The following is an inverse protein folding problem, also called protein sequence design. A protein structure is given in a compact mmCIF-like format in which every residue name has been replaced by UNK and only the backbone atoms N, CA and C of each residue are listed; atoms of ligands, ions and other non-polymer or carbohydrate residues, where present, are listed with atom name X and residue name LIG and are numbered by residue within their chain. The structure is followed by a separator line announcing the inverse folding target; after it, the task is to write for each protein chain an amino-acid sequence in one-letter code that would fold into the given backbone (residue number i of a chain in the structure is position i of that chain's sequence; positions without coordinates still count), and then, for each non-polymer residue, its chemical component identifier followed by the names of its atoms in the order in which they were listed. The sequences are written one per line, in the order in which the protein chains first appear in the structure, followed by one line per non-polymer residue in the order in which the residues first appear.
data_IF_660493524894
#
_entry.id   IF_660493524894
#
_cell.length_a   1.000
_cell.length_b   1.000
_cell.length_c   1.000
_cell.angle_alpha   90.00
_cell.angle_beta   90.00
_cell.angle_gamma   90.00
#
_symmetry.space_group_name_H-M   'P 1'
#
loop_
_entity.id
_entity.type
_entity.pdbx_description
1 polymer ?
#
# COMPACT_ATOMS: atom_id res chain seq x y z
N UNK A 1 -22.97 7.15 1.16
CA UNK A 1 -22.16 7.10 0.33
C UNK A 1 -20.61 7.89 0.67
N UNK A 2 -19.47 7.30 1.02
CA UNK A 2 -18.07 7.88 0.73
C UNK A 2 -17.87 8.18 -0.48
N UNK A 3 -17.88 9.39 -0.64
CA UNK A 3 -17.53 10.10 -1.80
C UNK A 3 -16.14 9.83 -1.76
N UNK A 4 -15.77 8.93 -3.17
CA UNK A 4 -14.22 8.68 -3.20
C UNK A 4 -13.65 10.05 -3.80
N UNK A 5 -12.63 10.96 -2.59
CA UNK A 5 -12.11 11.57 -3.07
C UNK A 5 -10.90 11.44 -4.20
N UNK A 6 -10.97 12.05 -4.85
CA UNK A 6 -9.98 12.13 -5.98
C UNK A 6 -8.37 11.71 -5.66
N UNK A 7 -6.99 11.02 -5.52
CA UNK A 7 -5.94 11.19 -4.43
C UNK A 7 -5.72 12.29 -5.74
N UNK A 8 -4.66 12.87 -4.47
CA UNK A 8 -3.89 13.82 -5.47
C UNK A 8 -2.86 13.11 -6.86
N UNK A 9 -3.00 13.41 -8.15
CA UNK A 9 -2.77 12.55 -9.08
C UNK A 9 -0.75 12.72 -8.79
N UNK A 10 -0.02 11.59 -8.98
CA UNK A 10 1.07 11.29 -8.98
C UNK A 10 1.93 11.18 -10.25
N UNK A 11 2.98 11.95 -10.38
CA UNK A 11 3.67 11.36 -11.81
C UNK A 11 4.75 10.63 -11.36
N UNK A 12 4.82 9.93 -10.01
CA UNK A 12 5.36 8.89 -10.00
C UNK A 12 4.66 7.68 -9.14
N UNK A 13 4.57 6.53 -9.40
CA UNK A 13 3.96 5.19 -8.83
C UNK A 13 5.14 5.01 -8.46
N UNK A 14 5.61 4.94 -6.76
CA UNK A 14 6.93 4.59 -6.23
C UNK A 14 6.44 2.78 -5.85
N UNK A 15 7.04 1.74 -5.93
CA UNK A 15 7.03 0.53 -5.57
C UNK A 15 7.32 0.32 -3.87
N UNK A 16 7.80 0.09 -2.46
CA UNK A 16 8.61 0.25 -1.73
C UNK A 16 8.22 -1.24 -1.03
N UNK A 17 9.60 -2.19 -1.47
CA UNK A 17 10.21 -3.40 -1.48
C UNK A 17 10.53 -3.78 0.07
N UNK A 18 9.60 -4.92 0.80
CA UNK A 18 10.08 -4.85 2.21
C UNK A 18 11.83 -5.89 1.63
N UNK A 19 11.78 -6.35 0.65
CA UNK A 19 12.84 -7.34 0.37
C UNK A 19 14.35 -6.65 0.56
N UNK A 20 13.95 -5.46 -0.07
CA UNK A 20 15.10 -4.28 -0.41
C UNK A 20 15.09 -3.54 0.77
N UNK A 21 14.46 -2.84 1.22
CA UNK A 21 14.00 -1.97 2.49
C UNK A 21 14.32 -2.82 4.08
N UNK A 22 13.85 -3.56 4.31
CA UNK A 22 13.82 -4.56 5.27
C UNK A 22 11.98 -3.51 6.23
N UNK A 23 12.03 -4.65 7.34
CA UNK A 23 10.73 -4.61 7.92
C UNK A 23 10.78 -3.02 8.71
N UNK A 24 12.51 -2.76 8.93
CA UNK A 24 12.46 -1.27 9.44
C UNK A 24 12.59 -0.05 8.66
N UNK A 25 12.93 -0.49 7.70
CA UNK A 25 13.42 0.97 6.93
C UNK A 25 12.29 0.84 6.09
N UNK A 26 11.11 0.02 5.31
CA UNK A 26 10.34 0.34 4.26
C UNK A 26 9.28 1.32 5.48
N UNK A 27 8.74 1.47 6.30
CA UNK A 27 7.68 2.44 6.63
C UNK A 27 8.31 4.10 7.06
N UNK A 28 9.78 4.19 7.60
CA UNK A 28 10.55 5.15 7.05
C UNK A 28 10.77 5.81 5.45
N UNK A 29 11.03 4.78 4.79
CA UNK A 29 11.34 5.09 3.28
C UNK A 29 9.51 5.89 2.47
N UNK A 30 8.60 5.04 3.24
CA UNK A 30 7.63 5.46 2.53
C UNK A 30 7.11 6.93 3.06
N UNK A 31 7.64 7.43 4.36
CA UNK A 31 7.30 8.80 5.01
C UNK A 31 8.48 9.66 4.35
N UNK A 32 9.72 9.45 4.04
CA UNK A 32 10.89 10.15 2.78
C UNK A 32 9.97 10.45 1.75
N UNK A 33 9.34 9.50 0.88
CA UNK A 33 8.77 9.48 -0.42
C UNK A 33 7.53 10.37 -0.38
N UNK A 34 7.19 10.54 0.57
CA UNK A 34 5.53 11.39 0.67
C UNK A 34 5.92 12.56 1.03
N UNK A 35 7.15 12.91 1.63
CA UNK A 35 8.10 14.42 2.05
C UNK A 35 8.47 14.38 0.48
N UNK A 36 8.88 13.50 -0.44
CA UNK A 36 9.45 14.11 -1.45
C UNK A 36 8.54 14.56 -2.35
N UNK A 37 7.41 14.11 -2.03
CA UNK A 37 5.67 14.77 -3.05
C UNK A 37 5.63 13.64 -3.98
N UNK A 38 5.80 12.24 -3.29
CA UNK A 38 5.64 11.10 -3.80
C UNK A 38 3.65 11.02 -3.26
N UNK A 39 2.76 10.53 -4.30
CA UNK A 39 1.05 10.46 -3.60
C UNK A 39 0.85 9.25 -3.52
N UNK A 40 1.27 8.53 -4.55
CA UNK A 40 0.89 7.21 -4.67
C UNK A 40 2.20 6.07 -4.61
N UNK A 41 2.17 5.17 -3.38
CA UNK A 41 2.69 4.29 -2.92
C UNK A 41 1.97 2.68 -2.82
N UNK A 42 3.08 1.97 -3.73
CA UNK A 42 2.89 0.31 -3.50
C UNK A 42 3.69 0.11 -2.16
N UNK A 43 2.91 -0.61 -1.36
CA UNK A 43 3.70 -1.77 -0.46
C UNK A 43 3.75 -3.17 -0.88
N UNK A 44 4.82 -3.76 -1.12
CA UNK A 44 5.24 -5.27 -1.70
C UNK A 44 5.92 -6.25 -0.82
N UNK A 45 5.66 -7.01 -0.27
CA UNK A 45 6.04 -7.92 0.53
C UNK A 45 5.94 -9.76 0.36
N UNK A 46 6.55 -9.82 -0.65
CA UNK A 46 6.37 -11.40 -1.41
C UNK A 46 6.57 -12.38 -0.44
N UNK A 47 7.58 -12.08 0.26
CA UNK A 47 7.51 -13.08 1.34
C UNK A 47 7.03 -13.20 3.00
N UNK A 48 6.65 -12.06 3.43
CA UNK A 48 5.69 -12.04 4.32
C UNK A 48 4.87 -12.69 4.66
N UNK A 49 4.71 -13.16 5.81
CA UNK A 49 3.41 -13.57 6.65
C UNK A 49 1.86 -12.72 6.41
N UNK A 50 0.68 -13.20 6.84
CA UNK A 50 -0.31 -12.31 6.62
C UNK A 50 -0.02 -11.31 7.41
N UNK A 51 0.56 -11.67 8.80
CA UNK A 51 0.67 -10.91 10.15
C UNK A 51 1.63 -9.85 9.80
N UNK A 52 2.96 -10.28 9.49
CA UNK A 52 4.00 -9.31 8.82
C UNK A 52 3.29 -7.97 8.14
N UNK A 53 2.60 -8.62 7.07
CA UNK A 53 2.26 -7.87 6.24
C UNK A 53 1.09 -6.86 6.72
N UNK A 54 0.20 -7.16 7.39
CA UNK A 54 -0.45 -6.45 7.92
C UNK A 54 -0.03 -5.46 9.18
N UNK A 55 1.28 -5.87 10.04
CA UNK A 55 1.45 -4.88 10.31
C UNK A 55 2.14 -4.09 10.07
N UNK A 56 3.14 -4.30 8.64
CA UNK A 56 4.04 -3.83 8.39
C UNK A 56 3.31 -1.83 7.17
N UNK A 57 1.87 -2.80 6.90
CA UNK A 57 0.83 -1.98 6.46
C UNK A 57 0.46 -0.77 7.52
N UNK A 58 0.16 -1.37 8.30
CA UNK A 58 -0.83 -0.54 9.53
C UNK A 58 0.31 0.46 10.23
N UNK A 59 1.66 0.26 10.30
CA UNK A 59 2.90 1.01 10.37
C UNK A 59 3.07 2.17 9.09
N UNK A 60 3.12 1.68 8.22
CA UNK A 60 3.10 2.84 6.98
C UNK A 60 1.84 3.95 7.00
N UNK A 61 0.76 3.15 7.32
CA UNK A 61 -0.70 3.64 7.16
C UNK A 61 -0.45 5.43 8.76
N UNK A 62 -0.52 4.37 9.48
CA UNK A 62 0.07 5.37 10.49
C UNK A 62 1.13 6.79 10.53
N UNK A 63 2.36 6.41 9.80
CA UNK A 63 2.92 7.29 9.62
C UNK A 63 2.20 7.98 7.87
N UNK A 64 1.62 7.84 7.38
CA UNK A 64 1.20 8.87 6.92
C UNK A 64 -0.08 9.45 6.46
N UNK A 65 -0.70 9.21 7.65
CA UNK A 65 -1.92 10.04 8.97
C UNK A 65 -1.95 12.01 7.81
N UNK A 66 -3.14 12.12 7.36
CA UNK A 66 -3.62 13.25 6.97
C UNK A 66 -2.26 13.65 6.09
N UNK A 67 -1.28 13.10 5.40
CA UNK A 67 -0.42 13.38 4.61
C UNK A 67 -1.35 13.49 2.76
N UNK A 68 -2.21 12.94 2.86
CA UNK A 68 -2.98 12.47 1.63
C UNK A 68 -2.06 11.61 0.26
N UNK A 69 -1.01 10.83 0.87
CA UNK A 69 -0.27 10.30 0.15
C UNK A 69 -1.33 8.58 0.32
N UNK A 70 -1.87 8.07 -1.40
CA UNK A 70 -2.82 6.82 -1.58
C UNK A 70 -1.70 5.86 -1.35
N UNK A 71 -1.53 4.31 -0.53
CA UNK A 71 -1.47 3.21 -0.61
C UNK A 71 -2.12 2.12 -0.97
N UNK A 72 -1.50 1.38 -1.78
CA UNK A 72 -1.34 0.08 -2.78
C UNK A 72 -1.09 -1.19 -1.88
N UNK A 73 -1.91 -2.36 -1.74
CA UNK A 73 -1.28 -3.49 -1.45
C UNK A 73 -1.27 -4.54 -2.17
N UNK A 74 0.14 -4.84 -2.74
CA UNK A 74 0.40 -5.85 -3.51
C UNK A 74 -0.14 -7.11 -3.83
N UNK A 75 -0.63 -7.25 -4.53
CA UNK A 75 -1.83 -9.37 -4.51
C UNK A 75 -3.12 -9.01 -3.24
N UNK A 76 -2.16 -8.95 -2.34
CA UNK A 76 -3.33 -9.27 -0.69
C UNK A 76 -4.33 -8.34 -0.26
N UNK A 77 -5.24 -9.07 -1.19
CA UNK A 77 -6.55 -8.16 -1.03
C UNK A 77 -7.55 -8.36 0.72
N UNK A 78 -7.15 -9.18 0.88
CA UNK A 78 -8.01 -9.61 2.53
C UNK A 78 -7.26 -8.59 3.62
N UNK A 79 -5.56 -8.89 3.24
CA UNK A 79 -4.76 -7.57 3.45
C UNK A 79 -5.24 -6.02 3.55
N UNK A 80 -5.66 -5.81 2.43
CA UNK A 80 -5.99 -4.46 1.97
C UNK A 80 -7.28 -4.29 2.36
N UNK A 81 -7.91 -5.41 2.51
CA UNK A 81 -9.51 -4.59 3.19
C UNK A 81 -9.39 -4.55 4.54
N UNK A 82 -8.49 -5.21 5.13
CA UNK A 82 -8.09 -4.92 6.70
C UNK A 82 -7.85 -3.33 7.30
N UNK A 83 -7.39 -2.46 6.12
CA UNK A 83 -6.35 -1.22 6.79
C UNK A 83 -7.11 -0.14 5.86
N UNK A 84 -6.63 0.87 6.40
CA UNK A 84 -7.40 2.36 4.97
C UNK A 84 -6.40 2.45 3.92
N UNK A 85 -6.16 1.35 3.27
CA UNK A 85 -5.40 1.55 1.84
C UNK A 85 -6.26 2.21 1.04
N UNK A 86 -5.78 2.31 -0.14
CA UNK A 86 -6.31 3.05 -1.21
C UNK A 86 -6.69 1.47 -2.19
N UNK A 87 -6.25 0.45 -2.04
CA UNK A 87 -6.55 -0.90 -2.65
C UNK A 87 -5.51 -1.70 -2.74
N UNK A 88 -5.69 -2.45 -3.82
CA UNK A 88 -4.90 -3.62 -4.09
C UNK A 88 -4.41 -3.57 -5.28
N UNK A 89 -2.93 -4.07 -5.64
CA UNK A 89 -2.67 -4.07 -7.01
C UNK A 89 -2.60 -5.51 -7.32
N UNK A 90 -2.92 -5.97 -8.56
CA UNK A 90 -3.13 -7.70 -8.93
C UNK A 90 -2.37 -7.44 -10.37
N UNK A 91 -1.70 -8.53 -10.60
CA UNK A 91 -1.27 -8.92 -12.37
C UNK A 91 -2.06 -9.90 -12.47
N UNK A 92 -1.45 -10.67 -13.96
CA UNK A 92 -1.80 -11.63 -14.13
C UNK A 92 -1.78 -13.34 -13.93
N UNK A 93 -1.37 -13.17 -13.01
CA UNK A 93 -1.10 -14.58 -12.22
C UNK A 93 -1.90 -14.37 -10.66
N UNK A 94 -2.33 -13.20 -10.33
CA UNK A 94 -2.72 -13.49 -8.86
C UNK A 94 -4.34 -13.80 -9.25
N UNK A 95 -4.95 -13.26 -7.93
CA UNK A 95 -6.55 -13.26 -7.43
C UNK A 95 -7.49 -12.63 -9.27
N UNK A 96 -7.83 -13.19 -9.76
CA UNK A 96 -8.76 -12.60 -11.17
C UNK A 96 -10.00 -11.22 -10.22
N UNK A 97 -9.95 -9.54 -10.94
CA UNK A 97 -9.96 -8.64 -10.34
C UNK A 97 -11.25 -8.71 -10.22
N UNK A 98 -12.25 -9.64 -10.38
CA UNK A 98 -13.40 -9.78 -9.92
C UNK A 98 -13.65 -10.50 -8.39
N UNK A 99 -12.70 -11.44 -8.72
CA UNK A 99 -12.37 -12.04 -7.04
C UNK A 99 -12.16 -10.95 -6.25
N UNK A 100 -11.32 -10.57 -6.15
CA UNK A 100 -10.69 -8.86 -5.21
C UNK A 100 -11.40 -8.09 -5.24
N UNK A 101 -12.96 -7.97 -5.69
CA UNK A 101 -13.72 -7.03 -5.61
C UNK A 101 -14.64 -7.46 -4.96
N UNK A 102 -14.93 -8.82 -4.13
CA UNK A 102 -15.90 -9.62 -3.64
C UNK A 102 -15.51 -9.69 -1.96
N UNK A 103 -13.79 -8.79 -1.81
CA UNK A 103 -13.50 -8.63 -0.40
C UNK A 103 -13.87 -7.29 0.21
#
# INVERSE_FOLDING_TARGET
MAETGRDRASAVYAIADLEVLGATGLPAAVETMAAAGIHWIQIRAKRATDLELYRLVESCCRRLEGSGVALWVDDRADVAACLPVRGVHVGQRDLPPAAVRAV
#
